data_IF_793681652740
#
_entry.id   IF_793681652740
#
_cell.length_a   1.000
_cell.length_b   1.000
_cell.length_c   1.000
_cell.angle_alpha   90.00
_cell.angle_beta   90.00
_cell.angle_gamma   90.00
#
_symmetry.space_group_name_H-M   'P 1'
#
loop_
_entity.id
_entity.type
_entity.pdbx_description
1 polymer ?
#
# COMPACT_ATOMS: atom_id res chain seq x y z
N UNK A 1 8.37 -28.23 -7.35
CA UNK A 1 7.19 -28.26 -6.47
C UNK A 1 6.94 -26.74 -6.31
N UNK A 2 5.27 -26.65 -7.05
CA UNK A 2 4.96 -25.42 -7.11
C UNK A 2 3.85 -25.10 -5.77
N UNK A 3 4.45 -24.63 -4.80
CA UNK A 3 2.80 -25.02 -4.18
C UNK A 3 2.41 -23.89 -4.64
N UNK A 4 0.99 -24.09 -4.85
CA UNK A 4 -0.17 -23.66 -5.76
C UNK A 4 -0.50 -22.65 -4.57
N UNK A 5 0.17 -22.07 -3.57
CA UNK A 5 -0.06 -20.79 -2.94
C UNK A 5 -1.36 -19.48 -3.75
N UNK A 6 -2.20 -19.24 -3.38
CA UNK A 6 -2.93 -18.10 -4.06
C UNK A 6 -1.91 -17.03 -3.20
N UNK A 7 -1.85 -15.77 -4.53
CA UNK A 7 -0.73 -14.84 -4.05
C UNK A 7 -1.88 -14.19 -2.83
N UNK A 8 -3.60 -14.35 -3.01
CA UNK A 8 -4.18 -13.58 -1.37
C UNK A 8 -3.95 -14.73 -0.51
N UNK A 9 -3.03 -15.81 -0.37
CA UNK A 9 -3.25 -16.61 0.63
C UNK A 9 -2.73 -15.50 1.91
N UNK A 10 -3.60 -15.48 3.14
CA UNK A 10 -2.73 -14.65 4.20
C UNK A 10 -2.37 -15.41 5.33
N UNK A 11 -1.17 -15.03 5.97
CA UNK A 11 -0.83 -15.64 6.79
C UNK A 11 -1.58 -15.10 8.23
N UNK A 12 -1.84 -16.30 8.71
CA UNK A 12 -2.58 -16.50 10.00
C UNK A 12 -2.59 -15.54 11.00
N UNK A 13 -1.62 -14.86 11.05
CA UNK A 13 -1.09 -14.19 12.14
C UNK A 13 -1.66 -12.92 12.18
N UNK A 14 -1.29 -11.97 10.80
CA UNK A 14 -1.58 -10.76 11.09
C UNK A 14 -2.96 -10.49 9.57
N UNK A 15 -2.79 -11.54 8.66
CA UNK A 15 -3.27 -11.39 7.79
C UNK A 15 -2.91 -10.92 6.78
N UNK A 16 -1.40 -10.71 6.67
CA UNK A 16 -0.61 -10.21 5.30
C UNK A 16 -0.99 -11.53 4.71
N UNK A 17 -0.78 -10.95 2.71
CA UNK A 17 -0.44 -11.53 1.64
C UNK A 17 0.84 -11.56 1.20
N UNK A 18 0.89 -12.62 0.26
CA UNK A 18 2.40 -11.90 0.06
C UNK A 18 2.98 -11.03 -0.61
N UNK A 19 2.00 -10.09 -0.71
CA UNK A 19 2.31 -8.48 -1.20
C UNK A 19 3.14 -7.75 0.14
N UNK A 20 2.27 -7.37 1.08
CA UNK A 20 2.93 -7.45 2.56
C UNK A 20 4.02 -7.83 3.45
N UNK A 21 3.97 -9.14 2.89
CA UNK A 21 5.52 -9.71 3.37
C UNK A 21 6.82 -9.07 2.26
N UNK A 22 6.30 -9.33 0.83
CA UNK A 22 7.25 -8.31 0.31
C UNK A 22 7.94 -7.10 0.61
N UNK A 23 7.03 -6.78 1.09
CA UNK A 23 6.84 -5.08 1.48
C UNK A 23 8.04 -4.79 2.79
N UNK A 24 7.38 -5.80 3.38
CA UNK A 24 8.36 -5.60 4.96
C UNK A 24 9.92 -6.16 4.62
N UNK A 25 10.05 -6.68 3.99
CA UNK A 25 11.34 -7.45 3.40
C UNK A 25 12.10 -6.35 2.25
N UNK A 26 11.50 -5.00 1.87
CA UNK A 26 11.94 -4.38 1.33
C UNK A 26 12.39 -4.81 -0.24
N UNK A 27 11.64 -6.19 -0.42
CA UNK A 27 11.56 -6.71 -1.80
C UNK A 27 10.75 -6.41 -2.68
N UNK A 28 11.79 -5.26 -3.28
CA UNK A 28 11.17 -4.41 -4.99
C UNK A 28 10.81 -5.45 -6.02
N UNK A 29 11.60 -6.51 -6.16
CA UNK A 29 11.20 -7.51 -7.34
C UNK A 29 10.71 -8.06 -7.12
N UNK A 30 10.48 -8.63 -6.01
CA UNK A 30 9.18 -9.53 -5.33
C UNK A 30 7.51 -8.72 -5.59
N UNK A 31 7.73 -7.79 -4.75
CA UNK A 31 6.86 -6.52 -5.04
C UNK A 31 6.24 -6.00 -6.43
N UNK A 32 6.69 -6.20 -7.47
CA UNK A 32 6.83 -6.43 -8.56
C UNK A 32 6.24 -6.95 -9.79
N UNK A 33 7.00 -8.13 -8.61
CA UNK A 33 6.55 -9.94 -9.60
C UNK A 33 5.30 -9.77 -8.88
N UNK A 34 4.56 -9.75 -7.90
CA UNK A 34 3.52 -9.80 -7.46
C UNK A 34 2.41 -9.20 -8.14
N UNK A 35 2.67 -7.99 -8.08
CA UNK A 35 1.75 -7.15 -8.71
C UNK A 35 1.75 -7.71 -10.54
N UNK A 36 2.80 -8.00 -11.13
CA UNK A 36 2.44 -8.38 -12.62
C UNK A 36 2.11 -9.72 -12.44
N UNK A 37 1.57 -10.57 -11.48
CA UNK A 37 0.53 -11.99 -11.20
C UNK A 37 -0.47 -11.60 -10.70
N UNK A 38 -0.84 -10.48 -10.73
CA UNK A 38 -1.96 -9.93 -10.43
C UNK A 38 -2.85 -10.01 -8.99
N UNK A 39 -1.94 -10.01 -7.86
CA UNK A 39 -1.61 -9.71 -6.53
C UNK A 39 -2.59 -8.35 -6.31
N UNK A 40 -3.89 -8.58 -5.30
CA UNK A 40 -4.38 -7.83 -4.93
C UNK A 40 -3.78 -6.54 -4.45
N UNK A 41 -3.42 -5.81 -4.73
CA UNK A 41 -2.80 -4.50 -4.24
C UNK A 41 -3.63 -3.69 -2.88
N UNK A 42 -5.04 -3.89 -2.64
CA UNK A 42 -5.60 -3.48 -1.50
C UNK A 42 -6.47 -4.22 -0.97
N UNK A 43 -5.46 -5.62 -1.09
CA UNK A 43 -5.72 -6.34 -0.13
C UNK A 43 -5.63 -5.97 1.74
N UNK A 44 -6.61 -6.34 2.20
CA UNK A 44 -7.16 -5.86 3.61
C UNK A 44 -6.27 -6.77 4.42
N UNK A 45 -5.24 -6.55 5.73
CA UNK A 45 -4.59 -7.40 6.69
C UNK A 45 -5.96 -6.94 7.86
N UNK A 46 -5.63 -8.26 8.92
CA UNK A 46 -6.85 -8.34 10.01
C UNK A 46 -7.58 -7.08 10.33
N UNK A 47 -6.55 -6.23 10.43
CA UNK A 47 -7.28 -4.49 11.33
C UNK A 47 -7.81 -4.11 10.04
N UNK A 48 -7.87 -4.31 8.93
CA UNK A 48 -8.54 -3.78 7.59
C UNK A 48 -7.59 -2.56 7.08
N UNK A 49 -5.99 -2.85 7.38
CA UNK A 49 -5.06 -1.93 6.54
C UNK A 49 -4.64 -2.64 5.09
N UNK A 50 -5.04 -1.77 4.57
CA UNK A 50 -4.20 -1.96 2.92
C UNK A 50 -2.52 -1.54 2.73
N UNK A 51 -1.81 -1.96 1.92
CA UNK A 51 -0.59 -1.80 1.94
C UNK A 51 0.06 -0.22 1.82
N UNK A 52 -1.26 0.74 1.25
CA UNK A 52 -0.95 2.29 1.63
C UNK A 52 -1.11 2.61 3.07
N UNK A 53 -2.00 1.86 4.11
CA UNK A 53 -1.69 2.41 5.29
C UNK A 53 -0.29 2.01 5.94
N UNK A 54 0.06 1.05 5.54
CA UNK A 54 1.71 0.19 6.27
C UNK A 54 2.76 1.35 5.66
N UNK A 55 2.37 1.94 4.45
CA UNK A 55 3.81 2.79 3.94
C UNK A 55 3.59 4.55 4.63
N UNK A 56 2.30 4.01 5.08
CA UNK A 56 2.01 5.53 5.81
C UNK A 56 2.73 5.86 7.25
N UNK A 57 2.71 4.92 7.67
CA UNK A 57 3.56 4.79 9.10
C UNK A 57 4.89 5.02 8.89
N UNK A 58 5.65 4.63 8.29
CA UNK A 58 7.03 4.69 8.06
C UNK A 58 7.37 6.25 7.67
N UNK A 59 8.50 6.79 8.36
CA UNK A 59 8.61 8.38 8.26
C UNK A 59 10.32 8.66 7.61
N UNK A 60 11.19 7.76 7.66
CA UNK A 60 12.56 8.41 8.32
C UNK A 60 13.84 7.30 7.53
N UNK A 61 13.79 5.38 7.15
CA UNK A 61 14.73 5.58 6.67
C UNK A 61 14.64 5.73 5.03
N UNK A 62 15.80 5.48 4.68
CA UNK A 62 16.37 5.68 2.89
C UNK A 62 15.50 4.47 2.21
N UNK A 63 15.12 3.33 2.46
CA UNK A 63 14.70 2.10 2.43
C UNK A 63 13.13 2.45 1.84
N UNK A 64 12.69 2.64 3.19
CA UNK A 64 11.33 3.16 3.43
C UNK A 64 10.26 3.95 2.26
N UNK A 65 11.77 5.15 2.09
CA UNK A 65 11.18 6.18 0.67
C UNK A 65 11.23 5.96 -0.66
N UNK A 66 11.77 5.00 -0.89
CA UNK A 66 11.70 3.89 -2.02
C UNK A 66 10.45 3.37 -1.98
N UNK A 67 10.38 2.54 -1.48
CA UNK A 67 9.15 1.78 -1.74
C UNK A 67 7.97 2.49 -1.28
N UNK A 68 7.74 3.51 -0.20
CA UNK A 68 6.92 4.33 -0.13
C UNK A 68 6.25 5.24 -1.87
N UNK A 69 7.44 5.71 -2.05
CA UNK A 69 7.18 6.16 -3.37
C UNK A 69 6.47 5.09 -4.49
N UNK A 70 7.42 4.26 -4.89
CA UNK A 70 6.83 2.87 -5.73
C UNK A 70 5.09 2.89 -5.47
N UNK A 71 4.96 2.19 -4.68
CA UNK A 71 3.27 1.78 -4.11
C UNK A 71 2.29 3.09 -4.48
N UNK A 72 2.89 4.58 -4.15
CA UNK A 72 2.31 5.41 -4.06
C UNK A 72 1.82 5.43 -5.99
N UNK A 73 3.24 5.16 -6.76
CA UNK A 73 2.66 5.56 -8.51
C UNK A 73 1.85 4.09 -8.93
N UNK A 74 1.11 3.60 -8.08
CA UNK A 74 0.52 2.38 -8.96
C UNK A 74 -1.07 2.66 -8.84
N UNK A 75 -1.71 2.50 -10.40
CA UNK A 75 -2.98 2.72 -10.88
C UNK A 75 -3.77 1.82 -9.78
N UNK A 76 -4.66 1.84 -9.55
CA UNK A 76 -5.99 0.74 -9.16
C UNK A 76 -5.77 1.08 -7.39
N UNK A 77 -4.69 1.61 -6.74
CA UNK A 77 -4.55 1.73 -5.26
C UNK A 77 -6.37 2.48 -4.75
N UNK A 78 -6.85 1.81 -3.87
CA UNK A 78 -7.94 2.74 -3.30
C UNK A 78 -7.29 3.21 -1.99
N UNK A 79 -7.07 5.13 -2.10
CA UNK A 79 -6.94 5.90 -1.16
C UNK A 79 -8.26 6.06 -0.01
N UNK A 80 -9.07 5.61 0.23
CA UNK A 80 -10.31 6.01 0.78
C UNK A 80 -10.46 4.68 2.14
N UNK A 81 -10.13 3.78 1.64
CA UNK A 81 -9.71 2.57 2.57
C UNK A 81 -9.77 2.94 3.81
N UNK A 82 -10.77 2.77 4.71
CA UNK A 82 -10.35 2.42 6.20
C UNK A 82 -9.96 1.44 6.88
N UNK A 83 -9.05 1.63 7.96
CA UNK A 83 -8.53 0.46 9.01
C UNK A 83 -9.45 0.58 10.07
N UNK A 84 -9.14 -0.45 11.13
CA UNK A 84 -10.43 -0.72 11.92
C UNK A 84 -10.90 0.64 13.00
N UNK A 85 -9.68 1.14 12.74
CA UNK A 85 -10.01 2.40 13.54
C UNK A 85 -10.83 3.93 12.88
N UNK A 86 -11.03 3.43 11.40
CA UNK A 86 -11.56 4.77 10.76
C UNK A 86 -10.65 5.24 10.24
N UNK A 87 -9.30 5.26 10.68
CA UNK A 87 -8.63 5.71 9.90
C UNK A 87 -8.29 5.59 7.66
N UNK A 88 -7.69 6.60 7.36
CA UNK A 88 -7.43 6.48 5.73
C UNK A 88 -5.65 6.52 5.79
N UNK A 89 -5.08 5.97 4.84
CA UNK A 89 -4.09 5.84 5.05
C UNK A 89 -3.25 7.67 4.79
N UNK A 90 -4.15 8.68 4.46
CA UNK A 90 -3.82 9.85 4.47
C UNK A 90 -4.16 10.39 5.90
N UNK A 91 -4.74 9.92 6.77
CA UNK A 91 -4.87 10.11 8.23
C UNK A 91 -4.15 9.44 9.13
N UNK A 92 -3.63 8.55 8.92
CA UNK A 92 -2.07 7.75 9.19
C UNK A 92 -0.80 8.15 9.25
N UNK A 93 -0.40 9.04 7.87
CA UNK A 93 0.27 9.94 7.42
C UNK A 93 0.59 11.36 7.99
N UNK A 94 -0.58 11.76 8.50
CA UNK A 94 -0.50 13.13 9.31
C UNK A 94 -0.67 12.86 10.31
N UNK A 95 -0.96 11.69 11.21
CA UNK A 95 -0.73 11.55 12.72
C UNK A 95 1.13 11.40 12.85
N UNK A 96 1.38 10.45 11.91
CA UNK A 96 2.94 10.42 11.79
C UNK A 96 3.87 10.79 11.49
N UNK A 97 3.39 12.43 11.43
CA UNK A 97 4.13 13.49 10.30
C UNK A 97 4.68 12.97 9.38
N UNK A 98 4.17 12.09 8.74
CA UNK A 98 4.80 11.95 6.98
C UNK A 98 4.53 12.87 6.03
N UNK A 99 5.37 13.74 6.34
CA UNK A 99 5.38 14.90 5.80
C UNK A 99 4.89 14.49 3.89
N UNK A 100 5.88 13.66 3.46
CA UNK A 100 6.26 13.15 2.01
C UNK A 100 5.10 12.29 1.64
N UNK A 101 4.57 11.40 2.55
CA UNK A 101 2.97 10.62 2.23
C UNK A 101 2.08 11.51 2.16
N UNK A 102 1.96 12.36 2.62
CA UNK A 102 1.25 13.18 2.67
C UNK A 102 0.66 14.15 1.69
N UNK A 103 2.06 14.80 1.23
CA UNK A 103 2.02 15.65 -0.37
C UNK A 103 2.04 14.05 -1.67
N UNK A 104 2.10 13.06 -1.13
CA UNK A 104 1.81 11.84 -2.21
C UNK A 104 0.34 11.73 -2.49
N UNK A 105 0.12 11.37 -1.69
CA UNK A 105 -1.95 11.04 -1.36
C UNK A 105 -2.87 12.19 -1.35
N UNK A 106 -2.10 13.28 -1.42
CA UNK A 106 -3.14 14.56 -1.28
C UNK A 106 -2.51 14.72 -2.98
N UNK A 107 -1.62 14.70 -3.76
CA UNK A 107 -1.64 14.91 -5.43
C UNK A 107 -2.19 13.70 -6.12
N UNK A 108 -2.09 12.42 -5.75
CA UNK A 108 -2.90 11.38 -5.84
C UNK A 108 -4.47 11.28 -6.14
N UNK A 109 -4.94 11.94 -5.08
CA UNK A 109 -6.30 12.75 -5.04
C UNK A 109 -6.37 13.68 -6.07
N UNK A 110 -5.97 14.93 -6.01
CA UNK A 110 -5.60 15.82 -7.00
C UNK A 110 -5.92 15.19 -8.84
N UNK A 111 -4.78 14.47 -8.92
CA UNK A 111 -4.42 13.66 -10.31
C UNK A 111 -5.71 13.25 -11.02
N UNK A 112 -6.38 11.93 -9.83
CA UNK A 112 -7.40 11.22 -10.08
C UNK A 112 -8.88 11.87 -10.23
N UNK A 113 -9.32 13.00 -9.49
CA UNK A 113 -10.30 13.65 -9.59
C UNK A 113 -9.85 14.67 -11.18
N UNK A 114 -9.01 15.54 -11.43
CA UNK A 114 -8.78 16.04 -12.91
C UNK A 114 -8.85 14.68 -13.85
N UNK A 115 -8.07 13.59 -14.32
CA UNK A 115 -8.16 12.47 -14.83
C UNK A 115 -10.07 12.06 -15.36
N UNK A 116 -10.92 12.16 -14.03
CA UNK A 116 -12.13 11.97 -14.20
C UNK A 116 -12.94 12.94 -14.76
N UNK A 117 -12.27 14.41 -14.84
CA UNK A 117 -13.06 15.42 -15.36
C UNK A 117 -12.46 15.43 -16.78
N UNK A 118 -11.48 14.89 -17.14
CA UNK A 118 -10.59 15.23 -18.87
C UNK A 118 -11.23 13.97 -19.65
N UNK A 119 -11.61 12.97 -18.77
CA UNK A 119 -12.02 11.91 -19.92
C UNK A 119 -13.71 12.01 -20.06
#
# INVERSE_FOLDING_TARGET
VELGASLETKVPENGYTALFVAQDMNDIKMMKHLRYLGADINARDKIGRTILHVVSVYTDSKEDKEISQMIASWDGLDIHVRDISGCTALGLAKKNNNKKMVKYLQNLSFSRVKKALNG
#
